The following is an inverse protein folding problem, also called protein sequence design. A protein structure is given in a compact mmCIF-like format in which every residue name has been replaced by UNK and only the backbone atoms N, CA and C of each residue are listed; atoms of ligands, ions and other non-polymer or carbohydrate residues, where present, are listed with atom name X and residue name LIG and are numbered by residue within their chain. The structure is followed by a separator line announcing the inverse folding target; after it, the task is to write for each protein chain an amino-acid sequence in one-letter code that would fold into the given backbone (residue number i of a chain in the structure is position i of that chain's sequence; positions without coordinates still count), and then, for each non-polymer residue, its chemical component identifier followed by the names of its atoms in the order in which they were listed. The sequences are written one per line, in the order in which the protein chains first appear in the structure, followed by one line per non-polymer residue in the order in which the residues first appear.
data_IF_719793669381
#
_entry.id   IF_719793669381
#
_cell.length_a   1.000
_cell.length_b   1.000
_cell.length_c   1.000
_cell.angle_alpha   90.00
_cell.angle_beta   90.00
_cell.angle_gamma   90.00
#
_symmetry.space_group_name_H-M   'P 1'
#
loop_
_entity.id
_entity.type
_entity.pdbx_description
1 polymer ?
#
# COMPACT_ATOMS: atom_id res chain seq x y z
N UNK A 1 -8.86 -18.93 -7.62
CA UNK A 1 -8.41 -17.31 -6.76
C UNK A 1 -8.88 -16.37 -6.64
N UNK A 2 -9.43 -16.62 -5.42
CA UNK A 2 -10.51 -15.30 -5.06
C UNK A 2 -10.04 -14.26 -5.08
N UNK A 3 -9.85 -12.68 -5.63
CA UNK A 3 -8.68 -11.85 -5.77
C UNK A 3 -9.61 -11.06 -4.36
N UNK A 4 -10.53 -11.40 -3.61
CA UNK A 4 -10.82 -10.30 -3.01
C UNK A 4 -9.82 -10.67 -1.27
N UNK A 5 -8.17 -10.49 -1.31
CA UNK A 5 -7.63 -11.02 -0.85
C UNK A 5 -6.11 -10.62 -1.16
N UNK A 6 -5.69 -9.18 -0.37
CA UNK A 6 -4.56 -8.14 -0.88
C UNK A 6 -3.39 -8.59 -0.31
N UNK A 7 -3.41 -10.13 0.54
CA UNK A 7 -2.11 -10.63 0.71
C UNK A 7 -2.11 -11.74 -0.73
N UNK A 8 -3.45 -12.03 -1.07
CA UNK A 8 -2.79 -13.04 -2.45
C UNK A 8 -2.19 -11.93 -3.53
N UNK A 9 -2.10 -10.44 -3.54
CA UNK A 9 -1.99 -9.56 -4.49
C UNK A 9 -0.53 -9.56 -4.09
N UNK A 10 -0.32 -9.65 -2.74
CA UNK A 10 0.87 -9.24 -2.47
C UNK A 10 2.18 -9.98 -2.60
N UNK A 11 1.55 -11.32 -2.67
CA UNK A 11 2.10 -12.87 -2.85
C UNK A 11 2.43 -12.94 -4.36
N UNK A 12 1.53 -12.08 -4.94
CA UNK A 12 1.71 -11.91 -6.91
C UNK A 12 2.82 -11.27 -7.10
N UNK A 13 2.83 -10.27 -6.36
CA UNK A 13 4.05 -9.24 -6.53
C UNK A 13 5.03 -9.32 -6.21
N UNK A 14 5.12 -10.27 -4.96
CA UNK A 14 6.36 -10.95 -4.84
C UNK A 14 6.80 -12.04 -5.71
N UNK A 15 6.09 -12.82 -6.19
CA UNK A 15 6.37 -13.67 -6.90
C UNK A 15 6.81 -13.26 -8.12
N UNK A 16 5.89 -12.26 -8.84
CA UNK A 16 6.95 -11.51 -9.93
C UNK A 16 8.42 -10.57 -9.86
N UNK A 17 8.52 -10.70 -8.77
CA UNK A 17 9.99 -9.41 -8.27
C UNK A 17 10.54 -11.08 -8.22
N UNK A 18 10.31 -11.84 -7.44
CA UNK A 18 11.58 -13.22 -7.94
C UNK A 18 11.79 -13.35 -9.45
N UNK A 19 10.79 -13.63 -10.02
CA UNK A 19 10.86 -13.69 -11.44
C UNK A 19 11.51 -12.85 -11.67
N UNK A 20 12.08 -11.39 -12.09
CA UNK A 20 12.82 -10.36 -12.40
C UNK A 20 14.23 -10.45 -11.38
N UNK A 21 14.22 -11.20 -10.39
CA UNK A 21 15.51 -11.06 -9.60
C UNK A 21 15.39 -10.60 -8.42
N UNK A 22 14.76 -10.03 -8.44
CA UNK A 22 14.20 -9.34 -6.65
C UNK A 22 13.41 -10.38 -5.57
N UNK A 23 14.69 -10.29 -4.31
CA UNK A 23 13.29 -10.72 -3.24
C UNK A 23 12.53 -9.76 -2.40
N UNK A 24 11.54 -9.13 -2.88
CA UNK A 24 10.79 -8.14 -2.35
C UNK A 24 10.50 -8.38 -1.08
N UNK A 25 10.32 -9.97 -0.35
CA UNK A 25 10.12 -10.53 0.68
C UNK A 25 11.09 -10.25 2.23
N UNK A 26 12.39 -9.65 1.60
CA UNK A 26 13.89 -9.58 2.04
C UNK A 26 13.62 -8.17 2.42
N UNK A 27 13.45 -7.96 3.57
CA UNK A 27 13.31 -6.30 4.52
C UNK A 27 14.49 -5.89 4.33
N UNK A 28 15.82 -5.98 4.77
CA UNK A 28 17.04 -5.95 4.64
C UNK A 28 17.55 -5.16 3.23
N UNK A 29 17.60 -6.20 2.24
CA UNK A 29 17.60 -5.68 0.67
C UNK A 29 16.80 -4.70 0.28
N UNK A 30 15.69 -4.65 0.31
CA UNK A 30 14.44 -3.59 0.17
C UNK A 30 15.15 -2.12 0.86
N UNK A 31 15.19 -2.12 2.65
CA UNK A 31 15.62 -0.75 3.08
C UNK A 31 17.14 -0.21 2.33
N UNK A 32 17.92 -1.16 2.12
CA UNK A 32 19.17 -1.19 1.94
C UNK A 32 19.05 -0.37 0.37
N UNK A 33 18.59 -1.12 -0.31
CA UNK A 33 18.11 -0.18 -1.79
C UNK A 33 17.68 0.75 -1.68
N UNK A 34 16.29 1.24 -1.04
CA UNK A 34 15.77 2.68 -0.79
C UNK A 34 16.44 3.68 -0.35
N UNK A 35 17.63 3.21 0.65
CA UNK A 35 18.73 4.09 1.16
C UNK A 35 19.91 4.61 -0.32
N UNK A 36 19.79 4.06 -1.17
CA UNK A 36 20.66 4.33 -2.07
C UNK A 36 19.84 4.63 -3.31
N UNK A 37 18.34 5.23 -3.63
CA UNK A 37 18.11 5.47 -4.66
C UNK A 37 17.32 6.90 -3.86
N UNK A 38 17.01 8.01 -5.40
CA UNK A 38 15.48 8.80 -4.84
C UNK A 38 14.50 8.08 -4.46
N UNK A 39 13.83 8.78 -3.88
CA UNK A 39 12.20 8.81 -3.14
C UNK A 39 11.61 8.12 -4.18
N UNK A 40 11.31 8.61 -5.56
CA UNK A 40 10.35 7.98 -6.90
C UNK A 40 10.54 6.80 -7.13
N UNK A 41 12.24 6.57 -6.64
CA UNK A 41 12.59 4.98 -7.52
C UNK A 41 12.75 3.93 -6.18
N UNK A 42 11.90 4.46 -5.09
CA UNK A 42 11.84 2.75 -3.74
C UNK A 42 10.70 2.38 -4.17
N UNK A 43 10.78 1.12 -3.15
CA UNK A 43 9.80 0.45 -3.45
C UNK A 43 8.81 0.61 -2.02
N UNK A 44 8.04 0.67 -2.13
CA UNK A 44 6.75 1.43 -1.02
C UNK A 44 6.17 0.35 -0.27
N UNK A 45 5.81 -0.44 -1.12
CA UNK A 45 4.86 -1.65 -0.26
C UNK A 45 5.95 -1.99 0.74
N UNK A 46 5.54 -2.77 2.21
CA UNK A 46 6.91 -3.54 2.77
C UNK A 46 5.76 -5.01 3.04
N UNK A 47 6.57 -5.51 1.99
CA UNK A 47 6.09 -6.90 1.53
C UNK A 47 6.03 -8.05 2.58
N UNK A 48 6.63 -7.44 3.71
CA UNK A 48 6.73 -9.09 4.75
C UNK A 48 5.46 -8.30 5.75
N UNK A 49 4.50 -7.60 5.90
CA UNK A 49 3.21 -7.57 6.01
C UNK A 49 1.90 -7.74 6.07
N UNK A 50 0.91 -8.49 6.72
CA UNK A 50 -0.13 -8.93 6.67
C UNK A 50 -1.02 -7.53 6.13
N UNK A 51 -1.12 -7.58 4.62
CA UNK A 51 -1.94 -6.51 3.67
C UNK A 51 -3.33 -6.08 4.06
N UNK A 52 -4.03 -7.67 4.36
CA UNK A 52 -5.46 -7.60 4.84
C UNK A 52 -5.75 -6.99 6.20
N UNK A 53 -4.55 -7.47 7.48
CA UNK A 53 -4.75 -7.17 8.70
C UNK A 53 -4.55 -5.51 8.44
N UNK A 54 -3.03 -4.25 7.85
CA UNK A 54 -3.05 -3.19 7.36
C UNK A 54 -4.19 -2.35 7.13
N UNK A 55 -5.05 -3.33 6.10
CA UNK A 55 -6.49 -2.38 6.11
C UNK A 55 -7.21 -2.30 6.81
N UNK A 56 -7.38 -3.51 7.33
CA UNK A 56 -8.28 -3.53 8.20
C UNK A 56 -8.01 -2.41 9.07
N UNK A 57 -7.11 -2.54 10.01
CA UNK A 57 -6.73 -1.64 10.78
C UNK A 57 -6.99 -0.01 10.66
N UNK A 58 -6.78 0.18 9.19
CA UNK A 58 -6.77 1.25 8.70
C UNK A 58 -8.52 2.03 8.61
N UNK A 59 -8.75 0.96 8.33
CA UNK A 59 -10.84 1.49 8.26
C UNK A 59 -11.09 1.54 9.65
N UNK A 60 -10.86 0.14 10.42
CA UNK A 60 -11.65 0.41 11.98
C UNK A 60 -11.45 1.75 12.78
N UNK A 61 -10.43 2.08 12.68
CA UNK A 61 -9.39 3.66 13.10
C UNK A 61 -10.55 4.36 12.58
N UNK A 62 -10.80 4.48 10.92
CA UNK A 62 -11.35 5.17 9.82
C UNK A 62 -13.11 5.47 10.53
N UNK A 63 -13.55 4.35 10.75
CA UNK A 63 -14.62 4.29 11.57
C UNK A 63 -15.28 4.87 12.91
N UNK A 64 -13.93 4.37 13.34
CA UNK A 64 -14.35 5.03 14.95
C UNK A 64 -14.23 5.95 15.42
N UNK A 65 -13.35 7.27 14.28
CA UNK A 65 -13.33 8.16 14.20
C UNK A 65 -14.83 8.98 13.80
N UNK A 66 -15.45 8.82 12.54
CA UNK A 66 -16.62 8.74 12.01
C UNK A 66 -17.40 8.53 12.89
N UNK A 67 -17.64 7.39 13.91
CA UNK A 67 -18.70 7.49 15.38
C UNK A 67 -18.33 8.31 16.30
N UNK A 68 -17.23 8.56 16.69
CA UNK A 68 -17.46 9.73 17.70
C UNK A 68 -17.08 11.43 16.85
N UNK A 69 -17.52 11.76 15.96
CA UNK A 69 -18.02 12.76 14.91
C UNK A 69 -19.12 12.70 15.75
N UNK A 70 -19.74 11.73 15.22
CA UNK A 70 -21.84 11.52 15.03
C UNK A 70 -21.71 11.79 16.14
N UNK A 71 -21.74 11.41 17.22
CA UNK A 71 -21.87 10.77 18.50
C UNK A 71 -21.29 12.69 18.84
N UNK A 72 -20.37 13.13 19.18
CA UNK A 72 -20.40 14.19 19.34
C UNK A 72 -21.08 15.36 18.84
N UNK A 73 -21.33 15.19 17.45
CA UNK A 73 -22.52 16.82 16.76
C UNK A 73 -23.91 16.16 17.82
N UNK A 74 -24.32 14.83 17.76
CA UNK A 74 -25.15 14.74 18.75
C UNK A 74 -25.55 15.62 19.90
N UNK A 75 -24.47 15.43 20.69
CA UNK A 75 -23.88 16.23 22.04
C UNK A 75 -24.03 17.71 21.72
N UNK A 76 -24.10 18.22 20.27
CA UNK A 76 -23.53 19.27 20.32
C UNK A 76 -22.18 20.00 20.78
N UNK A 77 -21.44 19.14 20.77
CA UNK A 77 -20.14 19.34 21.46
C UNK A 77 -18.94 19.11 20.04
N UNK A 78 -19.16 20.83 19.39
CA UNK A 78 -18.50 21.13 18.01
C UNK A 78 -17.36 20.98 18.14
N UNK A 79 -16.53 21.00 19.40
CA UNK A 79 -15.10 21.17 19.75
C UNK A 79 -14.23 19.22 19.19
N UNK A 80 -15.00 18.62 19.84
CA UNK A 80 -14.86 17.43 19.95
C UNK A 80 -15.19 16.73 18.05
N UNK A 81 -16.38 17.52 18.09
CA UNK A 81 -16.66 16.61 16.48
C UNK A 81 -15.45 17.20 15.06
N UNK A 82 -14.99 18.48 15.67
CA UNK A 82 -14.05 18.67 14.86
C UNK A 82 -12.55 18.24 14.29
N UNK A 83 -12.26 17.79 15.96
CA UNK A 83 -11.30 17.05 16.02
C UNK A 83 -11.48 15.52 15.86
N UNK A 84 -12.31 14.72 16.02
CA UNK A 84 -12.80 13.15 15.47
C UNK A 84 -12.83 13.68 14.00
N UNK A 85 -13.59 14.62 12.77
CA UNK A 85 -13.68 14.62 11.69
C UNK A 85 -12.40 14.52 11.15
N UNK A 86 -11.52 15.60 11.78
CA UNK A 86 -10.00 15.88 11.20
C UNK A 86 -9.41 14.42 11.26
N UNK A 87 -9.57 13.65 12.41
CA UNK A 87 -8.93 12.24 12.68
C UNK A 87 -9.28 11.73 11.89
N UNK A 88 -10.39 11.43 11.35
CA UNK A 88 -10.90 10.85 10.18
C UNK A 88 -10.41 11.06 8.63
N UNK A 89 -10.02 12.26 8.50
CA UNK A 89 -9.65 12.62 7.37
C UNK A 89 -7.86 12.58 7.12
N UNK A 90 -7.56 12.37 8.33
CA UNK A 90 -5.80 11.54 7.94
C UNK A 90 -5.89 10.61 7.76
N UNK A 91 -6.98 9.67 8.10
CA UNK A 91 -6.74 8.28 8.08
C UNK A 91 -7.24 7.72 6.64
N UNK A 92 -8.24 8.21 6.17
CA UNK A 92 -8.54 8.51 4.82
C UNK A 92 -7.33 8.73 3.63
N UNK A 93 -6.76 9.73 3.93
CA UNK A 93 -5.40 9.89 4.02
C UNK A 93 -4.43 8.93 3.74
N UNK A 94 -4.27 8.19 4.65
CA UNK A 94 -3.70 7.02 5.26
C UNK A 94 -4.09 5.68 4.17
N UNK A 95 -5.92 5.41 4.26
CA UNK A 95 -6.06 4.75 3.37
C UNK A 95 -6.15 4.64 2.05
N UNK A 96 -5.82 5.87 1.05
CA UNK A 96 -5.47 6.18 -0.14
C UNK A 96 -3.75 5.79 -0.28
N UNK A 97 -2.87 6.65 0.67
CA UNK A 97 -1.87 5.88 0.32
C UNK A 97 -1.33 4.38 0.15
N UNK A 98 -2.25 3.92 1.28
CA UNK A 98 -2.02 2.27 1.33
C UNK A 98 -1.88 1.60 -0.51
N UNK A 99 -3.45 1.70 -1.47
CA UNK A 99 -3.39 2.05 -2.88
C UNK A 99 -2.44 2.64 -3.29
N UNK A 100 -2.01 3.55 -3.15
CA UNK A 100 -1.44 4.37 -3.87
C UNK A 100 0.09 3.65 -4.05
N UNK A 101 0.43 3.22 -2.93
CA UNK A 101 1.80 1.97 -2.87
C UNK A 101 2.00 1.67 -3.39
N UNK A 102 0.63 0.32 -3.60
CA UNK A 102 0.65 -0.98 -4.13
C UNK A 102 0.95 -0.44 -6.04
N UNK A 103 0.05 0.35 -6.65
CA UNK A 103 0.11 0.67 -7.47
C UNK A 103 1.24 1.71 -8.34
N UNK A 104 2.20 2.18 -7.44
CA UNK A 104 3.19 2.46 -7.48
C UNK A 104 4.26 1.11 -7.80
N UNK A 105 4.21 0.30 -7.09
CA UNK A 105 5.52 -0.86 -7.23
C UNK A 105 4.86 -2.01 -8.35
N UNK A 106 3.68 -1.85 -8.58
CA UNK A 106 2.86 -2.44 -9.74
C UNK A 106 3.35 -2.07 -10.63
N UNK A 107 3.41 -0.53 -10.87
CA UNK A 107 3.81 0.16 -12.32
C UNK A 107 5.43 -0.58 -12.69
N UNK A 108 6.36 -0.21 -11.02
CA UNK A 108 7.29 -0.51 -11.38
C UNK A 108 7.92 -1.93 -11.66
N UNK A 109 7.06 -2.76 -11.45
CA UNK A 109 7.73 -4.31 -11.45
C UNK A 109 6.99 -4.38 -13.19
N UNK A 110 5.89 -3.61 -13.38
CA UNK A 110 5.56 -3.95 -15.18
C UNK A 110 6.71 -3.57 -16.29
N UNK A 111 7.26 -2.37 -15.84
CA UNK A 111 8.26 -1.73 -16.56
C UNK A 111 9.33 -2.53 -16.34
N UNK A 112 9.48 -3.53 -15.61
CA UNK A 112 11.07 -3.91 -15.09
C UNK A 112 12.42 -3.04 -14.79
N UNK A 113 11.48 -2.14 -13.73
CA UNK A 113 12.66 -0.75 -13.65
C UNK A 113 14.25 -1.22 -13.00
N UNK A 114 13.70 -2.20 -12.20
CA UNK A 114 15.27 -2.93 -11.29
C UNK A 114 15.53 -4.45 -11.39
N UNK A 115 15.36 -5.02 -12.57
CA UNK A 115 15.58 -6.68 -12.67
C UNK A 115 16.61 -6.70 -12.33
N UNK A 116 17.08 -7.64 -12.09
CA UNK A 116 18.72 -8.13 -11.90
C UNK A 116 18.85 -9.11 -12.73
N UNK A 117 18.37 -9.76 -13.64
CA UNK A 117 18.35 -10.87 -14.69
C UNK A 117 17.74 -10.11 -16.04
N UNK A 118 17.77 -11.47 -17.07
CA UNK A 118 17.12 -10.99 -18.13
C UNK A 118 15.85 -11.11 -18.79
N UNK A 119 14.95 -11.61 -17.61
CA UNK A 119 13.16 -11.39 -17.80
C UNK A 119 13.36 -10.38 -19.07
N UNK A 120 11.90 -10.93 -19.49
CA UNK A 120 11.35 -9.84 -20.55
C UNK A 120 9.88 -10.06 -20.08
N UNK A 121 8.82 -8.84 -20.56
CA UNK A 121 7.73 -8.94 -20.69
C UNK A 121 7.25 -9.50 -22.09
N UNK A 122 6.76 -10.64 -22.17
CA UNK A 122 5.63 -10.73 -23.43
C UNK A 122 5.50 -9.30 -24.51
N UNK A 123 5.97 -8.99 -25.77
CA UNK A 123 5.38 -8.39 -26.20
C UNK A 123 3.84 -8.06 -26.56
N UNK A 124 2.89 -7.15 -26.19
CA UNK A 124 1.67 -7.40 -26.17
C UNK A 124 1.60 -6.37 -27.63
N UNK A 125 1.07 -6.94 -28.63
CA UNK A 125 0.56 -5.70 -29.90
C UNK A 125 -0.65 -4.75 -29.09
N UNK A 126 -0.11 -2.92 -29.40
CA UNK A 126 -1.28 -2.72 -29.02
C UNK A 126 -2.88 -2.46 -30.08
N UNK A 127 -3.63 -3.46 -29.86
CA UNK A 127 -4.79 -3.97 -30.66
C UNK A 127 -5.95 -2.89 -30.47
#
# INVERSE_FOLDING_TARGET
MELNDLNSVRDALRELGRKQGIDLGDEKAIAKFNDEVPFDSQWFCYYADDWNEELEERLYYFFESMRDYQDAMAKKDIKFASSSFFSAMSLMGSLRSFFSSIEKDMIKLLKGEDKTNDFQWPQFDDE
#
